data_IF_656785567150
#
_entry.id   IF_656785567150
#
_cell.length_a   1.000
_cell.length_b   1.000
_cell.length_c   1.000
_cell.angle_alpha   90.00
_cell.angle_beta   90.00
_cell.angle_gamma   90.00
#
_symmetry.space_group_name_H-M   'P 1'
#
loop_
_entity.id
_entity.type
_entity.pdbx_description
1 polymer ?
#
# COMPACT_ATOMS: atom_id res chain seq x y z
N UNK A 1 -13.78 -19.26 20.26
CA UNK A 1 -13.32 -20.40 20.55
C UNK A 1 -12.36 -20.68 21.15
N UNK A 2 -12.76 -21.88 22.01
CA UNK A 2 -12.02 -22.20 22.94
C UNK A 2 -10.54 -22.45 22.71
N UNK A 3 -9.37 -21.77 23.43
CA UNK A 3 -8.32 -22.06 22.67
C UNK A 3 -7.49 -23.74 23.35
N UNK A 4 -7.37 -24.37 22.39
CA UNK A 4 -6.77 -25.91 22.78
C UNK A 4 -5.62 -25.37 23.67
N UNK A 5 -5.66 -26.37 25.06
CA UNK A 5 -4.53 -25.81 25.92
C UNK A 5 -2.99 -26.81 24.72
N UNK A 6 -2.28 -26.28 25.43
CA UNK A 6 -0.44 -26.87 25.11
C UNK A 6 -0.82 -28.40 25.14
N UNK A 7 -0.94 -29.10 26.19
CA UNK A 7 -0.95 -30.36 26.71
C UNK A 7 -2.08 -31.31 26.22
N UNK A 8 -3.00 -30.78 26.12
CA UNK A 8 -3.99 -31.45 25.43
C UNK A 8 -3.65 -32.14 24.22
N UNK A 9 -4.53 -33.40 24.16
CA UNK A 9 -4.41 -34.38 22.70
C UNK A 9 -5.25 -33.39 22.04
N UNK A 10 -4.62 -33.33 20.33
CA UNK A 10 -4.02 -32.39 19.17
C UNK A 10 -5.88 -32.87 18.32
N UNK A 11 -6.43 -32.12 18.15
CA UNK A 11 -7.96 -32.47 17.54
C UNK A 11 -7.48 -32.66 15.95
N UNK A 12 -6.64 -32.66 15.81
CA UNK A 12 -6.73 -33.11 14.22
C UNK A 12 -6.85 -34.31 14.28
N UNK A 13 -6.92 -35.69 15.31
CA UNK A 13 -7.27 -36.92 15.51
C UNK A 13 -5.70 -38.02 15.50
N UNK A 14 -4.06 -37.00 15.89
CA UNK A 14 -3.47 -37.54 15.51
C UNK A 14 -2.26 -38.26 16.85
N UNK A 15 -3.56 -38.28 17.92
CA UNK A 15 -3.08 -38.99 19.02
C UNK A 15 -2.24 -38.44 19.85
N UNK A 16 -1.52 -37.25 19.43
CA UNK A 16 -0.08 -36.28 19.50
C UNK A 16 -0.58 -35.20 20.61
N UNK A 17 0.31 -35.15 22.02
CA UNK A 17 -0.26 -33.74 22.36
C UNK A 17 -0.41 -32.52 21.60
N UNK A 18 -1.03 -31.11 21.41
CA UNK A 18 -0.94 -30.48 20.59
C UNK A 18 0.10 -29.50 20.58
N UNK A 19 1.13 -29.34 21.55
CA UNK A 19 2.48 -28.70 21.51
C UNK A 19 3.21 -29.46 20.33
N UNK A 20 2.92 -31.19 19.92
CA UNK A 20 4.02 -31.91 19.32
C UNK A 20 3.20 -32.34 18.12
N UNK A 21 2.24 -31.71 17.93
CA UNK A 21 1.52 -31.60 16.24
C UNK A 21 1.49 -29.95 15.89
N UNK A 22 -0.51 -29.30 15.62
CA UNK A 22 -0.15 -28.96 15.23
C UNK A 22 0.17 -27.32 15.74
N UNK A 23 0.19 -27.42 16.94
CA UNK A 23 0.58 -26.06 17.75
C UNK A 23 2.08 -25.18 16.75
N UNK A 24 3.19 -25.55 16.27
CA UNK A 24 4.08 -25.27 15.49
C UNK A 24 3.13 -24.81 13.99
N UNK A 25 2.69 -25.58 13.37
CA UNK A 25 1.61 -24.74 12.38
C UNK A 25 0.43 -23.76 12.57
N UNK A 26 0.20 -23.79 13.40
CA UNK A 26 -0.86 -23.03 14.07
C UNK A 26 -0.04 -21.46 14.56
N UNK A 27 1.16 -21.30 15.34
CA UNK A 27 2.21 -20.47 15.67
C UNK A 27 2.32 -19.87 14.33
N UNK A 28 2.53 -20.78 13.13
CA UNK A 28 3.46 -20.17 12.08
C UNK A 28 2.34 -19.71 11.19
N UNK A 29 1.16 -19.99 10.92
CA UNK A 29 -0.14 -19.35 10.38
C UNK A 29 -0.58 -18.23 11.05
N UNK A 30 -1.02 -18.43 12.35
CA UNK A 30 -1.12 -16.96 13.13
C UNK A 30 0.26 -15.75 12.88
N UNK A 31 1.19 -15.98 12.75
CA UNK A 31 2.65 -15.44 12.37
C UNK A 31 2.28 -14.47 11.29
N UNK A 32 1.95 -15.59 10.30
CA UNK A 32 1.57 -15.02 8.66
C UNK A 32 0.29 -13.94 8.60
N UNK A 33 -0.45 -14.98 9.64
CA UNK A 33 -2.10 -13.74 10.25
C UNK A 33 -1.94 -12.27 10.44
N UNK A 34 -0.96 -12.40 11.19
CA UNK A 34 -0.29 -11.20 12.14
C UNK A 34 0.54 -10.79 11.30
N UNK A 35 1.09 -11.08 10.16
CA UNK A 35 2.18 -9.81 9.50
C UNK A 35 1.29 -10.06 8.05
N UNK A 36 0.22 -10.06 7.62
CA UNK A 36 -0.21 -9.49 6.98
C UNK A 36 -1.76 -9.17 7.33
N UNK A 37 -1.86 -8.85 8.85
CA UNK A 37 -2.94 -7.59 9.95
C UNK A 37 -1.83 -6.49 10.16
N UNK A 38 -0.76 -6.96 10.19
CA UNK A 38 0.18 -5.52 10.53
C UNK A 38 0.34 -4.97 9.26
N UNK A 39 -0.06 -5.17 7.82
CA UNK A 39 -0.34 -4.66 6.68
C UNK A 39 -1.75 -3.97 6.34
N UNK A 40 -2.56 -4.23 7.61
CA UNK A 40 -4.05 -4.06 7.38
C UNK A 40 -5.13 -3.55 8.69
N UNK A 41 -4.11 -3.47 10.12
CA UNK A 41 -4.83 -3.24 10.61
C UNK A 41 -4.50 -2.13 11.76
N UNK A 42 -3.85 -0.79 10.82
CA UNK A 42 -3.67 0.67 11.31
C UNK A 42 -4.81 1.47 10.62
N UNK A 43 -5.39 2.46 11.18
CA UNK A 43 -6.38 3.13 10.32
C UNK A 43 -5.36 4.29 9.97
N UNK A 44 -6.13 4.18 8.67
CA UNK A 44 -5.03 5.04 7.64
C UNK A 44 -4.78 6.22 7.90
N UNK A 45 -5.88 6.81 8.36
CA UNK A 45 -5.31 8.64 9.01
C UNK A 45 -5.27 8.58 10.40
N UNK A 46 -4.23 8.54 11.07
CA UNK A 46 -4.10 9.57 11.83
C UNK A 46 -3.13 10.40 11.28
N UNK A 47 -4.03 11.19 10.18
CA UNK A 47 -3.05 12.75 9.66
C UNK A 47 -3.66 13.65 10.59
N UNK A 48 -2.82 13.96 12.47
CA UNK A 48 -2.11 14.53 12.35
C UNK A 48 -0.39 13.67 12.22
N UNK A 49 -0.28 13.61 10.86
CA UNK A 49 1.55 13.62 10.84
C UNK A 49 1.45 15.37 11.67
N UNK A 50 2.36 14.69 12.71
CA UNK A 50 3.19 16.25 12.71
C UNK A 50 3.23 17.24 11.48
N UNK A 51 3.33 18.22 11.84
CA UNK A 51 3.96 19.34 11.13
C UNK A 51 5.03 19.04 10.34
N UNK A 52 6.51 18.28 11.15
CA UNK A 52 7.78 18.06 10.76
C UNK A 52 7.69 16.58 9.66
N UNK A 53 6.41 16.03 10.14
CA UNK A 53 6.37 14.73 9.34
C UNK A 53 5.29 14.84 7.81
N UNK A 54 4.61 16.31 8.41
CA UNK A 54 4.41 16.50 7.02
C UNK A 54 5.12 16.87 5.54
N UNK A 55 5.79 17.80 6.35
CA UNK A 55 7.41 18.58 5.27
C UNK A 55 8.16 17.49 5.13
N UNK A 56 8.40 16.28 6.28
CA UNK A 56 9.28 15.04 5.18
C UNK A 56 8.61 14.61 4.35
N UNK A 57 6.93 14.48 3.91
CA UNK A 57 6.54 13.73 3.23
C UNK A 57 6.68 14.28 1.82
N UNK A 58 6.57 15.52 1.88
CA UNK A 58 6.38 16.81 0.99
C UNK A 58 7.34 16.70 0.38
N UNK A 59 8.50 16.87 1.02
CA UNK A 59 9.96 16.94 0.37
C UNK A 59 10.53 15.57 -0.15
N UNK A 60 10.22 13.82 0.45
CA UNK A 60 10.42 13.46 -0.07
C UNK A 60 9.60 12.99 -1.87
N UNK A 61 7.98 13.11 -1.79
CA UNK A 61 7.67 13.42 -3.05
C UNK A 61 7.83 13.99 -3.83
N UNK A 62 8.45 15.96 -3.58
CA UNK A 62 9.38 16.32 -4.47
C UNK A 62 10.45 15.66 -4.55
N UNK A 63 11.09 15.37 -4.35
CA UNK A 63 12.29 14.59 -4.42
C UNK A 63 12.46 13.26 -5.69
N UNK A 64 11.05 13.00 -5.53
CA UNK A 64 10.60 12.06 -6.57
C UNK A 64 10.20 12.22 -8.08
N UNK A 65 9.24 13.30 -7.66
CA UNK A 65 8.76 14.12 -8.72
C UNK A 65 10.37 15.21 -9.62
N UNK A 66 10.90 15.42 -9.00
CA UNK A 66 12.32 16.04 -9.76
C UNK A 66 12.88 14.56 -10.35
N UNK A 67 13.35 13.79 -9.77
CA UNK A 67 14.13 12.55 -10.56
C UNK A 67 13.22 11.87 -11.92
N UNK A 68 11.85 11.70 -11.72
CA UNK A 68 11.32 11.84 -12.78
C UNK A 68 11.46 12.60 -13.70
N UNK A 69 11.08 13.81 -13.82
CA UNK A 69 11.60 14.86 -14.64
C UNK A 69 12.86 14.93 -15.16
N UNK A 70 13.76 14.57 -14.24
CA UNK A 70 15.54 14.24 -14.77
C UNK A 70 15.52 13.08 -15.31
N UNK A 71 14.35 12.46 -15.71
CA UNK A 71 14.24 10.95 -16.40
C UNK A 71 15.15 10.09 -15.66
N UNK A 72 15.71 9.90 -14.71
CA UNK A 72 16.14 9.33 -13.30
C UNK A 72 15.57 8.77 -12.75
N UNK A 73 15.07 7.36 -13.60
CA UNK A 73 13.50 6.76 -13.37
C UNK A 73 13.97 5.43 -12.39
N UNK A 74 15.10 4.69 -12.54
CA UNK A 74 16.10 3.65 -11.50
C UNK A 74 15.69 4.43 -9.95
N UNK A 75 16.17 5.44 -9.18
CA UNK A 75 15.70 6.54 -8.42
C UNK A 75 14.86 6.16 -7.85
N UNK A 76 14.37 7.35 -9.16
CA UNK A 76 12.49 7.61 -9.00
C UNK A 76 11.93 6.58 -8.38
N UNK A 77 12.13 5.57 -9.16
CA UNK A 77 11.02 4.40 -8.46
C UNK A 77 11.86 3.69 -7.18
N UNK A 78 13.00 4.17 -6.48
CA UNK A 78 13.51 4.05 -5.64
C UNK A 78 12.94 4.64 -3.85
N UNK A 79 12.76 6.53 -4.64
CA UNK A 79 12.33 7.26 -4.21
C UNK A 79 10.93 6.88 -3.70
N UNK A 80 10.40 6.68 -4.53
CA UNK A 80 8.76 6.13 -4.11
C UNK A 80 8.43 4.87 -3.52
N UNK A 81 9.01 4.09 -3.72
CA UNK A 81 9.19 2.91 -2.71
C UNK A 81 9.64 3.57 -1.03
N UNK A 82 10.70 4.13 -0.61
CA UNK A 82 10.83 5.09 0.79
C UNK A 82 9.65 6.13 0.94
N UNK A 83 8.63 6.43 0.09
CA UNK A 83 7.66 7.32 0.18
C UNK A 83 6.49 5.98 1.06
N UNK A 84 6.27 5.35 -0.22
CA UNK A 84 5.66 4.51 0.73
C UNK A 84 5.96 3.59 1.93
N UNK A 85 7.65 3.56 1.83
CA UNK A 85 7.81 2.39 3.21
C UNK A 85 8.08 3.26 4.58
N UNK A 86 8.10 4.52 4.48
CA UNK A 86 8.10 5.58 5.60
C UNK A 86 6.48 6.05 5.80
N UNK A 87 5.62 6.17 4.58
CA UNK A 87 4.36 7.22 4.83
C UNK A 87 3.06 5.69 4.54
N UNK A 88 3.26 4.83 4.90
CA UNK A 88 2.30 3.42 4.43
C UNK A 88 0.82 3.82 4.19
N UNK A 89 0.60 4.65 4.90
CA UNK A 89 -0.77 5.38 5.08
C UNK A 89 -1.43 6.30 4.19
N UNK A 90 -0.28 6.76 3.43
CA UNK A 90 -0.83 8.08 2.51
C UNK A 90 -0.91 7.43 0.76
N UNK A 91 -1.57 8.45 0.32
CA UNK A 91 -1.51 8.01 -1.28
C UNK A 91 -0.44 8.27 -1.75
N UNK A 92 0.10 9.00 -1.59
CA UNK A 92 1.37 9.47 -2.13
C UNK A 92 2.76 8.76 -3.17
N UNK A 93 2.82 7.80 -2.38
CA UNK A 93 3.69 6.84 -2.49
C UNK A 93 3.03 6.27 -3.68
N UNK A 94 1.61 5.58 -3.81
CA UNK A 94 1.28 5.67 -5.31
C UNK A 94 1.13 6.57 -6.11
N UNK A 95 0.57 7.89 -5.62
CA UNK A 95 0.99 9.00 -6.97
C UNK A 95 2.18 8.98 -7.58
N UNK A 96 3.33 9.39 -6.85
CA UNK A 96 4.99 9.05 -7.23
C UNK A 96 5.14 7.51 -8.18
N UNK A 97 4.78 6.81 -7.80
CA UNK A 97 5.01 5.73 -8.89
C UNK A 97 3.69 5.57 -10.00
N UNK A 98 2.53 6.20 -9.88
CA UNK A 98 1.10 6.38 -10.64
C UNK A 98 2.21 7.35 -12.06
N UNK A 99 2.92 8.51 -11.57
CA UNK A 99 3.48 9.74 -12.28
C UNK A 99 4.69 9.03 -12.71
N UNK A 100 5.64 8.06 -12.33
CA UNK A 100 6.70 7.23 -12.92
C UNK A 100 6.33 6.39 -14.15
N UNK A 101 5.27 5.72 -13.62
CA UNK A 101 4.84 4.87 -14.87
C UNK A 101 4.94 5.59 -16.12
N UNK A 102 4.19 6.26 -15.80
CA UNK A 102 3.45 7.14 -17.09
C UNK A 102 4.41 7.63 -17.78
N UNK A 103 5.78 8.70 -17.12
CA UNK A 103 7.09 8.81 -17.74
C UNK A 103 7.69 7.78 -18.05
N UNK A 104 7.48 6.74 -18.16
CA UNK A 104 8.41 5.57 -18.65
C UNK A 104 7.41 5.10 -19.37
N UNK A 105 6.06 5.71 -19.74
CA UNK A 105 4.84 5.05 -20.87
C UNK A 105 4.57 3.54 -20.43
N UNK A 106 4.33 3.18 -19.37
CA UNK A 106 3.72 2.08 -18.77
C UNK A 106 2.36 2.88 -17.89
N UNK A 107 2.30 2.79 -19.32
CA UNK A 107 0.35 3.15 -18.84
C UNK A 107 -0.43 2.20 -18.24
N UNK A 108 -0.37 0.52 -17.96
CA UNK A 108 -0.95 -0.04 -17.45
C UNK A 108 -0.59 -0.20 -15.74
N UNK A 109 0.66 0.09 -15.59
CA UNK A 109 1.42 0.24 -14.11
C UNK A 109 0.30 2.01 -13.28
N UNK A 110 0.39 2.74 -14.49
CA UNK A 110 0.14 4.16 -13.88
C UNK A 110 -0.90 4.05 -13.48
N UNK A 111 -2.23 3.62 -14.32
CA UNK A 111 -3.57 3.25 -14.03
C UNK A 111 -3.92 2.41 -12.71
N UNK A 112 -2.84 1.32 -12.72
CA UNK A 112 -3.10 0.49 -11.12
C UNK A 112 -2.66 1.65 -10.29
N UNK A 113 -1.57 2.09 -10.26
CA UNK A 113 -1.48 2.68 -8.87
C UNK A 113 -1.92 4.09 -8.67
N UNK A 114 -2.94 4.80 -9.35
CA UNK A 114 -4.04 5.45 -9.58
C UNK A 114 -5.00 5.05 -9.04
N UNK A 115 -5.67 4.07 -9.32
CA UNK A 115 -6.41 3.22 -8.46
C UNK A 115 -6.73 2.91 -7.52
N UNK A 116 -5.26 2.75 -6.24
CA UNK A 116 -4.65 2.63 -4.92
C UNK A 116 -4.87 4.01 -4.73
N UNK A 117 -4.42 5.16 -5.45
CA UNK A 117 -5.00 6.77 -4.86
C UNK A 117 -6.45 6.94 -4.60
N UNK A 118 -7.15 6.23 -5.80
CA UNK A 118 -8.52 6.46 -5.46
C UNK A 118 -8.59 5.74 -3.93
N UNK A 119 -8.63 4.62 -4.07
CA UNK A 119 -8.66 3.44 -2.61
C UNK A 119 -8.65 4.41 -1.42
N UNK A 120 -7.53 5.38 -1.56
CA UNK A 120 -7.72 5.91 -0.07
C UNK A 120 -9.03 6.95 -0.07
N UNK A 121 -9.12 8.21 -0.85
CA UNK A 121 -10.20 8.41 -0.96
C UNK A 121 -11.75 7.88 -0.97
N UNK A 122 -11.75 6.99 -1.41
CA UNK A 122 -12.92 6.22 -1.13
C UNK A 122 -13.01 5.16 0.15
N UNK A 123 -12.23 4.59 0.81
CA UNK A 123 -11.92 4.51 2.25
C UNK A 123 -12.24 5.50 3.23
N UNK A 124 -11.67 6.64 3.12
CA UNK A 124 -11.80 8.23 4.10
C UNK A 124 -12.02 9.68 3.44
N UNK A 125 -13.40 9.05 2.54
CA UNK A 125 -14.02 10.40 2.37
C UNK A 125 -14.10 11.69 3.16
N UNK A 126 -13.72 11.35 4.36
CA UNK A 126 -13.56 12.87 5.40
C UNK A 126 -12.30 13.84 5.04
N UNK A 127 -11.71 12.93 3.86
CA UNK A 127 -9.92 14.13 4.14
C UNK A 127 -9.70 14.66 2.69
N UNK A 128 -10.73 14.04 1.94
CA UNK A 128 -10.41 14.16 0.18
C UNK A 128 -11.58 14.88 0.28
N UNK A 129 -11.25 16.05 -0.77
CA UNK A 129 -12.62 16.69 -1.36
C UNK A 129 -13.08 15.46 -2.32
N UNK A 130 -14.25 15.78 -3.08
CA UNK A 130 -15.20 14.96 -4.01
C UNK A 130 -14.44 15.04 -4.87
N UNK A 131 -14.16 16.14 -5.24
CA UNK A 131 -13.06 16.58 -7.02
C UNK A 131 -11.87 15.87 -6.85
N UNK A 132 -11.08 15.32 -5.82
CA UNK A 132 -9.66 14.50 -5.69
C UNK A 132 -9.93 13.23 -6.70
N UNK A 133 -11.34 12.62 -5.92
CA UNK A 133 -11.62 11.33 -6.90
C UNK A 133 -12.12 11.60 -8.42
N UNK A 134 -12.63 12.64 -8.77
CA UNK A 134 -12.95 12.60 -10.44
C UNK A 134 -11.50 13.27 -11.17
N UNK A 135 -10.88 13.80 -10.26
CA UNK A 135 -9.53 13.87 -10.93
C UNK A 135 -8.57 12.54 -11.60
N UNK A 136 -8.42 11.81 -10.46
CA UNK A 136 -7.97 11.24 -10.73
C UNK A 136 -8.39 9.69 -11.91
N UNK A 137 -9.69 9.83 -12.03
CA UNK A 137 -10.66 8.87 -12.81
C UNK A 137 -10.69 9.64 -14.21
N UNK A 138 -10.32 10.64 -14.43
CA UNK A 138 -9.95 11.83 -15.42
C UNK A 138 -8.94 11.17 -15.72
N UNK A 139 -7.92 11.12 -15.43
CA UNK A 139 -6.73 10.92 -15.35
C UNK A 139 -6.63 9.38 -16.17
N UNK A 140 -6.75 8.85 -15.42
CA UNK A 140 -6.98 7.20 -15.77
C UNK A 140 -7.64 7.08 -17.23
N UNK A 141 -9.05 7.68 -17.48
CA UNK A 141 -9.34 7.93 -18.69
C UNK A 141 -8.53 8.00 -20.08
N UNK A 142 -7.84 9.05 -19.41
CA UNK A 142 -6.88 9.77 -20.85
C UNK A 142 -5.83 9.12 -20.70
N UNK A 143 -5.52 8.30 -19.76
CA UNK A 143 -3.90 7.52 -19.86
C UNK A 143 -4.55 5.85 -21.13
N UNK A 144 -5.64 5.63 -21.12
CA UNK A 144 -6.51 4.82 -21.23
C UNK A 144 -7.21 5.18 -22.92
N UNK A 145 -7.60 6.35 -23.10
CA UNK A 145 -7.44 6.82 -24.43
C UNK A 145 -6.62 6.94 -25.29
N UNK A 146 -5.22 7.09 -24.31
CA UNK A 146 -3.76 7.25 -25.26
C UNK A 146 -2.91 5.94 -25.38
N UNK A 147 -3.33 4.75 -25.04
CA UNK A 147 -2.89 3.65 -24.85
C UNK A 147 -3.40 2.94 -25.94
N UNK A 148 -4.55 2.96 -26.03
CA UNK A 148 -5.45 2.69 -27.37
C UNK A 148 -5.38 3.16 -28.93
N UNK A 149 -4.58 4.33 -28.43
CA UNK A 149 -4.29 4.91 -29.85
C UNK A 149 -2.99 4.60 -30.31
N UNK A 150 -2.17 3.64 -29.51
CA UNK A 150 -0.80 3.86 -30.46
C UNK A 150 -0.75 2.44 -30.64
#
# INVERSE_FOLDING_TARGET
MTKVGRNNLCPCGSGKKYKRCCMAQDEATAREARASAASAAVSPLSAHLCEDCNHDLDDAANAVFALIEAKQFDEAERGAHDVLARFPNVHDGYECLGRLHQAKGDHRQAIECYRKVIAFAVEEPQYYDPEFVDHFQALIAHIETQASSG
#
